data_IF_517298955734
#
_entry.id   IF_517298955734
#
_cell.length_a   1.000
_cell.length_b   1.000
_cell.length_c   1.000
_cell.angle_alpha   90.00
_cell.angle_beta   90.00
_cell.angle_gamma   90.00
#
_symmetry.space_group_name_H-M   'P 1'
#
loop_
_entity.id
_entity.type
_entity.pdbx_description
1 polymer ?
#
# COMPACT_ATOMS: atom_id res chain seq x y z
N UNK A 1 -0.05 14.47 2.49
CA UNK A 1 -0.11 14.91 4.31
C UNK A 1 0.82 13.97 5.05
N UNK A 2 1.01 13.97 6.11
CA UNK A 2 1.08 13.37 6.81
C UNK A 2 0.46 12.53 7.25
N UNK A 3 -0.77 12.03 7.39
CA UNK A 3 -1.71 10.59 7.65
C UNK A 3 -1.08 9.77 5.97
N UNK A 4 -1.32 10.44 5.02
CA UNK A 4 -0.95 9.63 4.00
C UNK A 4 0.70 8.59 4.23
N UNK A 5 1.63 9.19 4.96
CA UNK A 5 2.62 8.40 5.14
C UNK A 5 2.38 7.32 5.80
N UNK A 6 1.28 7.31 6.90
CA UNK A 6 1.37 6.08 7.90
C UNK A 6 0.77 4.47 6.59
N UNK A 7 0.34 5.18 5.58
CA UNK A 7 -0.03 4.09 4.32
C UNK A 7 1.38 3.77 3.82
N UNK A 8 1.88 4.45 3.45
CA UNK A 8 3.22 4.07 3.16
C UNK A 8 4.26 3.33 4.17
N UNK A 9 4.27 3.72 5.19
CA UNK A 9 5.18 3.13 6.00
C UNK A 9 4.23 1.46 6.51
N UNK A 10 2.99 1.93 6.40
CA UNK A 10 2.21 -0.30 6.96
C UNK A 10 2.40 -1.19 5.72
N UNK A 11 2.78 -0.48 4.18
CA UNK A 11 3.00 -1.26 3.48
C UNK A 11 4.83 -1.68 3.12
N UNK A 12 5.76 -0.67 3.45
CA UNK A 12 7.09 -0.65 3.99
C UNK A 12 7.35 -2.41 4.85
N UNK A 13 6.59 -1.77 5.90
CA UNK A 13 6.72 -2.88 6.72
C UNK A 13 6.07 -4.23 6.00
N UNK A 14 5.06 -4.64 5.50
CA UNK A 14 4.58 -5.47 4.81
C UNK A 14 5.74 -6.28 4.38
N UNK A 15 6.44 -5.45 3.35
CA UNK A 15 6.89 -5.76 2.59
C UNK A 15 8.08 -6.12 2.99
N UNK A 16 8.72 -5.61 4.52
CA UNK A 16 10.06 -6.61 5.09
C UNK A 16 9.45 -7.77 5.54
N UNK A 17 7.91 -7.79 6.35
CA UNK A 17 7.57 -9.24 6.72
C UNK A 17 7.62 -10.05 5.74
N UNK A 18 7.11 -9.72 4.39
CA UNK A 18 7.04 -10.72 3.46
C UNK A 18 8.67 -11.45 3.50
N UNK A 19 9.42 -10.41 3.35
CA UNK A 19 10.66 -10.91 3.24
C UNK A 19 11.20 -12.14 4.56
N UNK A 20 11.08 -11.88 5.81
CA UNK A 20 11.54 -12.27 6.84
C UNK A 20 10.06 -13.54 6.68
N UNK A 21 9.31 -13.49 6.15
CA UNK A 21 8.48 -14.94 5.95
C UNK A 21 9.06 -15.76 4.88
N UNK A 22 9.97 -15.65 3.93
CA UNK A 22 11.20 -16.42 2.98
C UNK A 22 11.97 -16.67 3.76
N UNK A 23 12.69 -16.15 4.49
CA UNK A 23 13.42 -16.07 5.29
C UNK A 23 13.31 -17.08 6.65
N UNK A 24 12.40 -17.55 6.86
CA UNK A 24 12.12 -18.47 7.97
C UNK A 24 12.05 -17.51 8.91
N UNK A 25 12.31 -16.26 9.24
CA UNK A 25 12.43 -15.02 10.20
C UNK A 25 11.11 -15.50 11.24
N UNK A 26 10.02 -15.35 10.34
CA UNK A 26 8.71 -15.47 10.89
C UNK A 26 7.95 -15.91 10.18
N UNK A 27 6.30 -16.55 9.84
CA UNK A 27 5.74 -17.26 9.63
C UNK A 27 4.01 -16.42 9.67
N UNK A 28 3.95 -15.97 8.34
CA UNK A 28 2.90 -15.00 8.18
C UNK A 28 1.46 -16.00 7.49
N UNK A 29 0.56 -15.79 7.70
CA UNK A 29 -0.88 -16.21 7.19
C UNK A 29 -1.05 -15.55 6.24
N UNK A 30 -1.85 -15.80 5.21
CA UNK A 30 -2.42 -15.77 3.68
C UNK A 30 -3.36 -13.89 4.45
N UNK A 31 -3.99 -14.24 4.98
CA UNK A 31 -4.70 -13.38 5.04
C UNK A 31 -4.10 -12.09 5.78
N UNK A 32 -2.66 -11.93 5.79
CA UNK A 32 -2.15 -10.99 6.88
C UNK A 32 -1.29 -10.27 5.78
N UNK A 33 -1.64 -11.00 3.65
CA UNK A 33 -0.91 -10.32 2.48
C UNK A 33 -2.85 -9.95 1.75
N UNK A 34 -3.41 -10.81 1.39
CA UNK A 34 -4.20 -10.82 0.54
C UNK A 34 -5.37 -9.65 0.88
N UNK A 35 -5.15 -9.20 1.98
CA UNK A 35 -6.39 -8.33 2.61
C UNK A 35 -6.13 -6.28 2.20
N UNK A 36 -6.19 -6.50 0.95
CA UNK A 36 -5.82 -5.06 -0.06
C UNK A 36 -7.44 -3.92 0.26
N UNK A 37 -8.53 -4.93 0.34
CA UNK A 37 -9.58 -4.06 0.68
C UNK A 37 -9.95 -3.64 2.22
N UNK A 38 -9.07 -4.73 3.37
CA UNK A 38 -9.39 -4.16 4.38
C UNK A 38 -8.43 -3.75 5.05
N UNK A 39 -7.20 -3.73 4.67
CA UNK A 39 -6.03 -2.98 5.12
C UNK A 39 -6.66 -1.41 5.14
N UNK A 40 -5.86 -1.05 6.59
CA UNK A 40 -6.01 0.82 6.65
C UNK A 40 -6.14 1.83 5.56
N UNK A 41 -5.23 1.30 4.48
CA UNK A 41 -5.35 2.29 3.00
C UNK A 41 -6.63 1.57 2.06
N UNK A 42 -6.51 0.41 2.04
CA UNK A 42 -8.25 -0.44 1.31
C UNK A 42 -9.68 0.11 2.40
N UNK A 43 -9.07 0.36 3.23
CA UNK A 43 -10.85 1.04 3.70
C UNK A 43 -10.63 2.77 3.54
N UNK A 44 -9.39 3.01 3.29
CA UNK A 44 -9.81 4.53 3.27
C UNK A 44 -10.11 4.91 1.54
N UNK A 45 -9.47 3.94 1.18
CA UNK A 45 -10.03 3.83 -0.47
C UNK A 45 -11.43 3.64 -0.99
N UNK A 46 -11.70 2.53 0.00
CA UNK A 46 -13.14 2.51 -0.05
C UNK A 46 -13.97 3.09 0.62
N UNK A 47 -13.36 4.26 1.15
CA UNK A 47 -14.56 5.77 2.19
C UNK A 47 -14.66 6.61 0.81
N UNK A 48 -13.85 6.91 0.08
CA UNK A 48 -13.46 8.05 -0.95
C UNK A 48 -14.81 7.91 -1.90
N UNK A 49 -15.58 8.85 -1.83
CA UNK A 49 -16.72 9.60 -2.45
C UNK A 49 -16.77 10.48 -3.52
N UNK A 50 -16.18 11.39 -3.39
CA UNK A 50 -15.63 12.81 -4.15
C UNK A 50 -15.12 12.14 -5.34
N UNK A 51 -15.70 12.73 -6.44
CA UNK A 51 -16.04 11.91 -7.93
C UNK A 51 -13.85 12.60 -8.00
N UNK A 52 -13.42 14.01 -7.78
CA UNK A 52 -12.61 14.77 -8.27
C UNK A 52 -11.50 13.67 -7.72
N UNK A 53 -11.56 13.25 -6.46
CA UNK A 53 -10.40 12.35 -5.85
C UNK A 53 -10.48 11.21 -6.46
N UNK A 54 -11.69 10.20 -6.64
CA UNK A 54 -11.41 9.02 -7.10
C UNK A 54 -11.22 9.07 -8.65
N UNK A 55 -11.50 10.20 -9.71
CA UNK A 55 -11.70 10.24 -10.87
C UNK A 55 -10.05 10.81 -10.98
N UNK A 56 -9.20 10.68 -10.19
CA UNK A 56 -8.03 11.61 -10.60
C UNK A 56 -6.95 10.27 -10.71
N UNK A 57 -5.98 10.39 -11.75
CA UNK A 57 -5.06 9.88 -12.51
C UNK A 57 -4.06 9.43 -10.70
N UNK A 58 -3.88 10.19 -10.23
CA UNK A 58 -3.09 9.85 -8.55
C UNK A 58 -3.72 9.29 -8.01
N UNK A 59 -5.12 9.09 -8.03
CA UNK A 59 -5.93 8.44 -7.11
C UNK A 59 -5.62 6.68 -7.36
N UNK A 60 -5.97 6.79 -8.87
CA UNK A 60 -5.95 5.66 -9.53
C UNK A 60 -4.62 4.50 -9.27
N UNK A 61 -4.27 5.86 -9.37
CA UNK A 61 -2.17 4.80 -9.45
C UNK A 61 -1.89 4.42 -8.06
N UNK A 62 -2.40 5.12 -6.95
CA UNK A 62 -2.47 4.72 -6.09
C UNK A 62 -2.72 3.36 -5.93
N UNK A 63 -4.31 3.27 -5.94
CA UNK A 63 -5.10 1.78 -5.75
C UNK A 63 -4.44 0.56 -7.03
N UNK A 64 -3.72 1.06 -7.76
CA UNK A 64 -3.20 0.08 -8.55
C UNK A 64 -2.19 -0.63 -8.07
N UNK A 65 -1.13 0.32 -7.95
CA UNK A 65 -0.07 0.18 -6.93
C UNK A 65 0.11 -0.80 -5.51
N UNK A 66 -0.75 -0.10 -4.82
CA UNK A 66 -1.38 -0.73 -3.46
C UNK A 66 -1.73 -2.18 -3.79
N UNK A 67 -2.80 -2.42 -5.14
CA UNK A 67 -3.48 -3.50 -5.29
C UNK A 67 -2.16 -4.64 -5.72
N UNK A 68 -0.82 -4.50 -6.63
CA UNK A 68 -0.03 -5.05 -6.58
C UNK A 68 1.08 -5.35 -5.77
N UNK A 69 1.18 -4.36 -4.66
CA UNK A 69 1.88 -4.93 -3.30
C UNK A 69 1.31 -6.45 -2.95
N UNK A 70 -0.27 -5.81 -2.67
CA UNK A 70 -0.66 -7.19 -1.76
C UNK A 70 -0.76 -8.40 -2.93
N UNK A 71 -0.78 -8.10 -4.36
CA UNK A 71 -0.80 -9.37 -5.17
C UNK A 71 0.60 -10.29 -5.12
N UNK A 72 1.59 -9.42 -5.02
CA UNK A 72 3.00 -10.01 -5.07
C UNK A 72 3.13 -10.78 -3.70
N UNK A 73 3.32 -10.07 -2.46
CA UNK A 73 3.44 -10.83 -1.52
C UNK A 73 2.68 -11.56 -1.24
N UNK A 74 1.62 -11.65 -1.90
CA UNK A 74 0.59 -12.69 -1.73
C UNK A 74 1.28 -13.93 -2.58
N UNK A 75 1.64 -13.68 -3.43
CA UNK A 75 2.41 -15.45 -4.64
C UNK A 75 3.58 -15.35 -4.14
N UNK A 76 4.71 -14.51 -3.49
CA UNK A 76 5.87 -14.68 -2.82
C UNK A 76 5.30 -15.74 -1.61
N UNK A 77 4.35 -15.35 -0.75
CA UNK A 77 3.70 -16.64 0.59
C UNK A 77 3.65 -18.03 -0.31
N UNK A 78 2.36 -17.99 -1.68
CA UNK A 78 2.19 -19.00 -1.92
C UNK A 78 3.36 -19.62 -2.49
N UNK A 79 4.19 -19.31 -3.37
CA UNK A 79 5.57 -19.95 -3.41
C UNK A 79 6.07 -20.41 -2.15
N UNK A 80 6.21 -20.15 -1.43
CA UNK A 80 7.23 -20.39 -0.32
C UNK A 80 6.40 -21.27 0.42
N UNK A 81 5.18 -21.44 0.50
CA UNK A 81 4.31 -22.95 1.19
C UNK A 81 4.25 -23.99 0.80
N UNK A 82 4.49 -23.79 -0.90
CA UNK A 82 4.93 -24.34 -1.77
C UNK A 82 6.13 -25.36 -1.88
N UNK A 83 7.25 -24.44 -1.25
CA UNK A 83 8.65 -24.89 -1.09
C UNK A 83 9.44 -24.96 -2.48
N UNK A 84 8.57 -23.98 -3.00
CA UNK A 84 9.33 -23.06 -4.29
C UNK A 84 10.45 -22.31 -4.03
N UNK A 85 11.55 -22.14 -3.02
CA UNK A 85 11.90 -20.82 -2.44
C UNK A 85 12.38 -20.07 -3.91
N UNK A 86 12.86 -20.74 -4.52
CA UNK A 86 13.07 -19.47 -6.06
C UNK A 86 12.42 -18.88 -6.63
N UNK A 87 10.86 -19.35 -6.70
CA UNK A 87 9.87 -18.37 -7.49
C UNK A 87 9.62 -17.75 -6.04
N UNK A 88 9.17 -17.76 -4.90
CA UNK A 88 9.48 -17.66 -3.78
C UNK A 88 10.04 -15.84 -3.88
N UNK A 89 11.32 -16.10 -3.85
CA UNK A 89 11.85 -14.90 -4.11
C UNK A 89 11.83 -13.94 -5.19
N UNK A 90 11.51 -14.67 -6.29
CA UNK A 90 11.11 -13.56 -7.55
C UNK A 90 10.06 -13.03 -7.64
N UNK A 91 9.05 -13.24 -6.90
CA UNK A 91 7.50 -12.87 -6.45
C UNK A 91 8.42 -11.80 -5.23
N UNK A 92 8.74 -12.12 -4.20
CA UNK A 92 9.55 -11.02 -3.33
C UNK A 92 10.51 -9.89 -4.26
N UNK A 93 10.94 -10.26 -5.34
CA UNK A 93 11.79 -8.73 -5.70
C UNK A 93 10.29 -8.08 -6.55
N UNK A 94 9.48 -8.78 -7.13
CA UNK A 94 8.15 -7.75 -7.75
C UNK A 94 7.51 -7.44 -6.33
N UNK A 95 7.04 -7.71 -5.08
CA UNK A 95 6.40 -7.05 -4.36
C UNK A 95 7.83 -6.00 -3.90
N UNK A 96 8.68 -6.06 -4.05
CA UNK A 96 9.78 -5.02 -4.02
C UNK A 96 9.73 -3.70 -5.13
N UNK A 97 9.64 -4.12 -6.44
CA UNK A 97 9.11 -3.14 -6.73
C UNK A 97 8.08 -2.27 -6.78
N UNK A 98 7.06 -3.46 -6.56
CA UNK A 98 5.57 -2.88 -6.70
C UNK A 98 5.82 -1.70 -5.43
N UNK A 99 6.32 -2.07 -4.05
CA UNK A 99 6.33 -1.04 -3.13
C UNK A 99 6.83 0.22 -3.67
N UNK A 100 7.96 0.37 -4.34
CA UNK A 100 8.64 1.60 -5.05
C UNK A 100 7.66 2.43 -5.70
N UNK A 101 7.17 1.63 -6.43
CA UNK A 101 6.10 2.15 -7.30
C UNK A 101 4.83 2.56 -6.41
N UNK A 102 4.34 1.89 -5.57
CA UNK A 102 3.01 2.65 -4.63
C UNK A 102 3.91 3.92 -3.49
N UNK A 103 5.16 3.78 -3.25
CA UNK A 103 5.40 4.81 -2.62
C UNK A 103 5.37 6.08 -3.14
N UNK A 104 5.87 6.47 -4.60
CA UNK A 104 6.20 7.35 -5.70
C UNK A 104 4.79 7.49 -6.14
N UNK A 105 3.27 6.73 -6.19
CA UNK A 105 2.26 7.18 -6.25
C UNK A 105 1.40 8.07 -4.97
N UNK A 106 1.78 7.16 -3.86
CA UNK A 106 1.10 8.07 -2.38
C UNK A 106 1.68 9.05 -2.06
N UNK A 107 2.83 9.36 -2.39
CA UNK A 107 3.52 10.87 -2.44
C UNK A 107 2.87 11.69 -3.34
N UNK A 108 2.68 11.20 -4.63
CA UNK A 108 2.34 11.93 -5.40
C UNK A 108 0.88 12.58 -5.05
N UNK A 109 0.18 11.67 -4.79
CA UNK A 109 -1.35 11.82 -3.98
C UNK A 109 -1.38 12.95 -3.14
N UNK A 110 -0.19 12.40 -1.94
CA UNK A 110 -0.33 13.71 -0.80
C UNK A 110 0.34 14.98 -1.30
N UNK A 111 0.58 15.39 -2.50
CA UNK A 111 0.72 16.59 -2.88
C UNK A 111 -0.51 17.44 -3.45
N UNK A 112 -1.47 16.24 -3.58
CA UNK A 112 -2.55 16.86 -4.32
C UNK A 112 -3.44 17.30 -3.04
N UNK A 113 -3.38 17.25 -1.90
CA UNK A 113 -4.16 18.02 -0.63
C UNK A 113 -3.34 18.67 -0.37
N UNK A 114 -3.58 20.00 0.13
CA UNK A 114 -3.52 21.21 1.18
C UNK A 114 -4.00 21.65 2.23
N UNK A 115 -3.24 22.29 2.96
CA UNK A 115 -4.11 23.04 3.98
C UNK A 115 -4.89 24.06 3.78
N UNK A 116 -6.45 24.22 4.04
CA UNK A 116 -7.13 25.52 3.26
C UNK A 116 -7.09 26.37 4.69
N UNK A 117 -6.83 25.97 6.02
CA UNK A 117 -6.63 26.88 7.34
C UNK A 117 -7.21 25.76 8.64
N UNK A 118 -7.37 26.21 9.95
CA UNK A 118 -7.37 25.43 10.89
C UNK A 118 -8.76 25.97 11.48
N UNK A 119 -9.19 25.02 12.48
CA UNK A 119 -10.67 25.20 13.43
C UNK A 119 -9.93 24.57 14.29
N UNK A 120 -10.28 25.42 15.66
CA UNK A 120 -9.73 25.14 16.96
C UNK A 120 -8.51 24.84 16.73
N UNK A 121 -7.96 23.17 16.94
CA UNK A 121 -7.06 22.46 17.02
C UNK A 121 -7.30 21.04 15.69
N UNK A 122 -7.84 21.69 14.78
CA UNK A 122 -8.10 20.87 13.31
C UNK A 122 -7.40 21.55 12.35
N UNK A 123 -6.41 20.59 11.58
CA UNK A 123 -6.15 21.62 10.31
C UNK A 123 -7.25 21.09 9.58
N UNK A 124 -7.79 21.91 8.84
CA UNK A 124 -8.82 21.44 7.29
C UNK A 124 -7.45 21.16 5.92
N UNK A 125 -7.87 20.58 5.65
CA UNK A 125 -7.31 19.50 4.29
C UNK A 125 -8.23 19.34 3.19
N UNK A 126 -7.86 19.86 2.28
CA UNK A 126 -8.50 19.86 1.14
C UNK A 126 -7.51 19.02 -0.31
N UNK A 127 -8.41 18.41 -1.19
CA UNK A 127 -7.93 17.82 -2.08
C UNK A 127 -8.06 19.45 -3.63
N UNK A 128 -6.84 19.62 -3.85
CA UNK A 128 -6.41 20.51 -4.81
C UNK A 128 -6.32 20.58 -6.21
N UNK A 129 -6.64 19.01 -6.49
CA UNK A 129 -6.56 19.22 -8.22
C UNK A 129 -7.58 18.99 -8.77
#
# INVERSE_FOLDING_TARGET
>A
EDWLKIYEIDHFILMWRVYNNLMDFEHLKITQLNNNTSCKLGKWIGSQTDPVVTGSPEFKAVVDTHNNVHKWATESWKAKDAGDTKMAMEYFNKTYDAFFKYQAAIRKLGDCYGTLGYTDKTEIVVFRK
#
